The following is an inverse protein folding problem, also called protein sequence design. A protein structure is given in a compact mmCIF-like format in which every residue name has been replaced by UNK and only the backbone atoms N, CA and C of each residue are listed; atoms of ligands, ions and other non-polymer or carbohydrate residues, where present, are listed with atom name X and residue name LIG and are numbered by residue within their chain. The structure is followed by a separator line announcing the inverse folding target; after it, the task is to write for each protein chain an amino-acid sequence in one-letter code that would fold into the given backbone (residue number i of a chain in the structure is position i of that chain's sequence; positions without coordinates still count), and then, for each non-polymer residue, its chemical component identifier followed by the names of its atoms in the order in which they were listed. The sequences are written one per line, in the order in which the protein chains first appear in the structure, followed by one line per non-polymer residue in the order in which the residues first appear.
data_IF_868081956476
#
_entry.id   IF_868081956476
#
_cell.length_a   1.000
_cell.length_b   1.000
_cell.length_c   1.000
_cell.angle_alpha   90.00
_cell.angle_beta   90.00
_cell.angle_gamma   90.00
#
_symmetry.space_group_name_H-M   'P 1'
#
loop_
_entity.id
_entity.type
_entity.pdbx_description
1 polymer ?
#
# COMPACT_ATOMS: atom_id res chain seq x y z
N UNK A 1 -10.13 -11.01 -10.86
CA UNK A 1 -10.91 -9.49 -11.23
C UNK A 1 -9.86 -8.95 -9.69
N UNK A 2 -8.95 -7.74 -10.35
CA UNK A 2 -8.33 -7.28 -9.69
C UNK A 2 -9.35 -6.21 -8.51
N UNK A 3 -9.50 -6.37 -7.42
CA UNK A 3 -9.95 -5.31 -5.69
C UNK A 3 -9.32 -4.82 -5.81
N UNK A 4 -7.76 -4.62 -5.81
CA UNK A 4 -6.92 -3.42 -5.07
C UNK A 4 -6.20 -2.08 -5.91
N UNK A 5 -6.40 -1.40 -5.99
CA UNK A 5 -6.33 0.09 -7.13
C UNK A 5 -5.23 0.90 -6.01
N UNK A 6 -4.39 1.27 -7.20
CA UNK A 6 -2.88 1.78 -6.35
C UNK A 6 -2.38 2.72 -7.14
N UNK A 7 -1.34 3.77 -6.78
CA UNK A 7 -1.24 4.73 -7.59
C UNK A 7 -0.16 4.87 -8.89
N UNK A 8 0.31 3.63 -8.37
CA UNK A 8 1.83 3.92 -9.34
C UNK A 8 2.19 2.38 -9.84
N UNK A 9 3.18 2.16 -10.56
CA UNK A 9 3.26 0.72 -10.88
C UNK A 9 4.86 -0.08 -9.86
N UNK A 10 5.39 0.56 -9.29
CA UNK A 10 6.34 0.27 -8.08
C UNK A 10 5.23 0.29 -6.84
N UNK A 11 4.35 0.52 -6.39
CA UNK A 11 3.94 0.08 -5.47
C UNK A 11 2.64 -1.12 -6.08
N UNK A 12 2.17 -1.51 -7.42
CA UNK A 12 1.65 -2.74 -8.12
C UNK A 12 2.85 -3.68 -8.36
N UNK A 13 3.54 -3.42 -8.01
CA UNK A 13 4.40 -4.54 -7.83
C UNK A 13 4.83 -5.06 -6.29
N UNK A 14 5.12 -3.90 -5.91
CA UNK A 14 5.28 -4.12 -4.09
C UNK A 14 4.28 -5.16 -3.68
N UNK A 15 3.27 -4.58 -3.56
CA UNK A 15 1.60 -4.93 -3.38
C UNK A 15 1.51 -6.27 -4.06
N UNK A 16 1.78 -6.31 -4.73
CA UNK A 16 1.79 -7.78 -6.07
C UNK A 16 2.43 -9.01 -5.08
N UNK A 17 3.76 -8.56 -4.87
CA UNK A 17 4.58 -9.47 -4.26
C UNK A 17 4.31 -9.74 -2.30
N UNK A 18 3.91 -8.66 -2.20
CA UNK A 18 3.42 -8.66 -0.37
C UNK A 18 2.68 -9.49 -0.37
N UNK A 19 1.20 -9.91 -0.88
CA UNK A 19 0.21 -10.32 -1.06
C UNK A 19 0.25 -11.91 -1.86
N UNK A 20 1.46 -12.17 -2.58
CA UNK A 20 1.72 -12.96 -3.34
C UNK A 20 0.99 -13.80 -4.63
N UNK A 21 0.20 -12.58 -4.79
CA UNK A 21 -1.11 -12.39 -6.04
C UNK A 21 -1.20 -11.03 -6.68
N UNK A 22 -0.22 -10.73 -7.96
CA UNK A 22 -0.37 -9.90 -8.63
C UNK A 22 -1.81 -9.78 -9.59
N UNK A 23 -2.85 -11.19 -9.65
CA UNK A 23 -3.64 -10.17 -9.69
C UNK A 23 -4.70 -9.03 -9.49
N UNK A 24 -4.14 -9.36 -8.26
CA UNK A 24 -5.64 -8.57 -7.08
C UNK A 24 -5.24 -6.90 -7.45
N UNK A 25 -3.95 -6.54 -7.80
CA UNK A 25 -3.76 -5.51 -8.00
C UNK A 25 -3.57 -4.68 -9.47
N UNK A 26 -4.31 -3.36 -9.33
CA UNK A 26 -4.73 -2.98 -10.25
C UNK A 26 -3.93 -1.66 -10.13
N UNK A 27 -3.17 -1.11 -11.49
CA UNK A 27 -2.64 0.39 -11.81
C UNK A 27 -3.60 1.41 -11.88
N UNK A 28 -3.80 2.51 -10.91
CA UNK A 28 -4.55 3.26 -11.81
C UNK A 28 -3.76 4.98 -12.04
N UNK A 29 -4.12 5.97 -12.22
CA UNK A 29 -2.67 6.76 -12.97
C UNK A 29 -2.84 7.65 -11.84
N UNK A 30 -3.49 8.06 -11.14
CA UNK A 30 -3.41 9.00 -9.95
C UNK A 30 -4.18 8.37 -8.49
N UNK A 31 -3.94 9.43 -7.44
CA UNK A 31 -4.93 8.56 -6.16
C UNK A 31 -6.23 9.18 -6.03
N UNK A 32 -6.87 10.10 -6.98
CA UNK A 32 -7.98 10.38 -7.84
C UNK A 32 -8.53 9.22 -8.19
N UNK A 33 -7.77 8.85 -9.21
CA UNK A 33 -8.44 7.17 -10.01
C UNK A 33 -8.52 6.33 -9.20
N UNK A 34 -7.86 6.31 -8.08
CA UNK A 34 -7.67 5.13 -7.17
C UNK A 34 -8.93 5.48 -6.22
N UNK A 35 -9.30 6.68 -5.87
CA UNK A 35 -10.49 6.78 -5.28
C UNK A 35 -11.91 6.50 -6.12
N UNK A 36 -11.92 7.29 -6.80
CA UNK A 36 -13.35 6.73 -8.20
C UNK A 36 -13.08 5.46 -8.10
N UNK A 37 -12.48 5.06 -8.06
CA UNK A 37 -12.01 3.24 -8.78
C UNK A 37 -12.60 2.43 -7.53
N UNK A 38 -12.91 3.26 -6.13
CA UNK A 38 -13.16 2.54 -5.34
C UNK A 38 -14.75 2.79 -4.81
N UNK A 39 -14.81 4.07 -5.35
CA UNK A 39 -16.33 4.84 -4.69
C UNK A 39 -17.04 4.41 -6.03
N UNK A 40 -16.91 4.72 -6.86
CA UNK A 40 -17.51 4.70 -8.35
C UNK A 40 -17.68 3.71 -9.12
N UNK A 41 -16.54 3.57 -9.33
CA UNK A 41 -16.55 2.25 -10.42
C UNK A 41 -17.08 0.76 -10.05
N UNK A 42 -16.69 0.69 -8.81
CA UNK A 42 -16.93 -0.13 -7.56
C UNK A 42 -18.25 -0.83 -7.84
N UNK A 43 -19.22 0.15 -8.42
CA UNK A 43 -20.65 0.07 -7.83
C UNK A 43 -21.24 -0.39 -6.27
N UNK A 44 -20.41 -0.15 -5.44
CA UNK A 44 -20.79 -0.55 -3.89
C UNK A 44 -19.97 -2.05 -3.50
N UNK A 45 -19.09 -2.50 -4.89
CA UNK A 45 -18.76 -4.09 -4.20
C UNK A 45 -17.67 -3.92 -3.89
N UNK A 46 -17.28 -5.05 -3.46
CA UNK A 46 -15.82 -4.92 -2.17
C UNK A 46 -14.72 -4.17 -3.14
N UNK A 47 -14.59 -3.51 -2.93
CA UNK A 47 -12.96 -2.89 -3.30
C UNK A 47 -12.18 -2.46 -1.99
N UNK A 48 -10.97 -2.20 -2.59
CA UNK A 48 -9.51 -1.56 -1.61
C UNK A 48 -8.66 -0.29 -2.83
N UNK A 49 -8.67 0.80 -1.78
CA UNK A 49 -7.65 1.71 -2.70
C UNK A 49 -6.63 1.96 -1.57
N UNK A 50 -5.20 2.16 -2.21
CA UNK A 50 -3.74 2.37 -1.29
C UNK A 50 -3.54 3.95 -2.05
N UNK A 51 -3.46 4.64 -1.57
CA UNK A 51 -2.74 5.92 -1.73
C UNK A 51 -2.15 6.44 -1.11
N UNK A 52 -0.70 7.12 -1.52
CA UNK A 52 0.12 7.93 -0.57
C UNK A 52 -0.69 8.99 0.11
N UNK A 53 -0.06 8.89 1.68
CA UNK A 53 -0.74 10.05 2.41
C UNK A 53 0.17 11.11 2.11
N UNK A 54 -0.72 12.52 1.32
CA UNK A 54 0.10 13.50 0.66
C UNK A 54 -1.28 14.31 1.56
N UNK A 55 -0.10 15.93 1.80
CA UNK A 55 -1.06 16.84 2.56
C UNK A 55 -2.60 17.60 2.16
N UNK A 56 -2.90 17.53 1.09
CA UNK A 56 -4.28 17.50 0.27
C UNK A 56 -5.46 16.53 -0.05
N UNK A 57 -4.51 15.17 0.09
CA UNK A 57 -5.67 14.45 -0.01
C UNK A 57 -7.13 13.76 0.85
N UNK A 58 -8.31 14.28 0.20
CA UNK A 58 -9.23 14.70 0.86
C UNK A 58 -10.35 13.21 0.73
N UNK A 59 -10.07 12.34 1.80
CA UNK A 59 -10.89 11.17 1.77
C UNK A 59 -12.39 11.85 1.83
N UNK A 60 -13.35 10.80 0.61
CA UNK A 60 -14.82 11.61 0.77
C UNK A 60 -15.23 10.68 2.36
N UNK A 61 -16.09 11.52 2.79
CA UNK A 61 -17.03 11.98 3.92
C UNK A 61 -17.93 10.50 3.96
N UNK A 62 -18.08 9.85 3.17
CA UNK A 62 -18.70 8.62 3.73
C UNK A 62 -17.93 7.79 3.95
N UNK A 63 -16.29 7.81 4.05
CA UNK A 63 -15.28 6.78 4.99
C UNK A 63 -15.22 7.56 6.63
N UNK A 64 -14.94 6.41 7.23
CA UNK A 64 -14.24 6.17 8.56
C UNK A 64 -13.80 5.75 8.96
N UNK A 65 -12.26 6.44 9.55
CA UNK A 65 -11.45 5.72 9.91
C UNK A 65 -11.59 4.63 10.93
N UNK A 66 -11.09 3.57 10.91
CA UNK A 66 -11.12 2.52 11.73
C UNK A 66 -10.08 1.70 12.02
N UNK A 67 -8.52 2.35 11.71
CA UNK A 67 -7.52 2.02 12.43
C UNK A 67 -6.45 2.98 12.01
N UNK A 68 -5.05 3.63 12.68
CA UNK A 68 -4.40 4.58 12.56
C UNK A 68 -3.19 3.90 13.25
N UNK A 69 -2.25 4.22 12.53
CA UNK A 69 -0.77 4.33 12.97
C UNK A 69 0.56 5.41 12.36
N UNK A 70 1.31 5.47 12.72
CA UNK A 70 2.13 6.61 12.34
C UNK A 70 2.46 5.93 10.81
N UNK A 71 1.93 4.83 10.28
CA UNK A 71 2.56 4.59 8.95
C UNK A 71 1.30 4.78 7.82
N UNK A 72 0.62 4.52 8.55
CA UNK A 72 -0.86 4.26 7.95
C UNK A 72 -2.33 4.42 8.62
N UNK A 73 -2.95 4.95 7.97
CA UNK A 73 -4.48 4.75 8.40
C UNK A 73 -5.44 4.02 6.99
N UNK A 74 -6.16 3.16 7.85
CA UNK A 74 -7.65 2.58 6.96
C UNK A 74 -8.74 2.86 7.25
N UNK A 75 -9.43 3.44 6.24
CA UNK A 75 -10.50 3.99 6.18
C UNK A 75 -11.96 3.04 5.65
N UNK A 76 -12.82 2.72 6.20
CA UNK A 76 -13.80 1.71 5.81
C UNK A 76 -14.77 2.67 5.14
N UNK A 77 -15.80 2.69 3.89
CA UNK A 77 -17.07 3.04 4.01
C UNK A 77 -18.42 2.88 4.94
N UNK A 78 -19.03 3.62 5.47
CA UNK A 78 -20.14 3.61 6.69
C UNK A 78 -21.16 2.44 5.65
N UNK A 79 -21.37 2.74 4.75
CA UNK A 79 -22.63 1.79 3.93
C UNK A 79 -22.16 0.37 3.18
N UNK A 80 -20.77 -0.22 2.90
CA UNK A 80 -20.41 -1.08 2.03
C UNK A 80 -18.79 -1.43 2.45
N UNK A 81 -19.16 -2.61 1.69
CA UNK A 81 -17.67 -3.01 2.07
C UNK A 81 -16.11 -2.45 1.04
N UNK A 82 -16.00 -1.41 1.33
CA UNK A 82 -15.09 -0.12 0.24
C UNK A 82 -13.86 0.24 1.25
N UNK A 83 -12.88 -0.39 1.37
CA UNK A 83 -11.69 0.52 1.83
C UNK A 83 -10.94 1.47 1.10
N UNK A 84 -10.56 2.09 2.26
CA UNK A 84 -9.29 3.24 1.62
C UNK A 84 -8.16 3.19 2.13
N UNK A 85 -6.99 3.07 2.10
CA UNK A 85 -5.71 3.21 3.00
C UNK A 85 -4.94 3.49 2.23
N UNK A 86 -4.40 4.79 3.41
CA UNK A 86 -3.37 5.37 3.08
C UNK A 86 -2.08 5.53 4.28
N UNK A 87 -0.35 5.28 2.91
CA UNK A 87 0.47 4.72 3.09
C UNK A 87 1.57 6.02 3.39
N UNK A 88 2.11 6.07 4.58
CA UNK A 88 3.43 7.44 4.83
C UNK A 88 4.56 6.96 6.11
N UNK A 89 5.27 7.82 5.78
CA UNK A 89 5.11 9.35 5.93
C UNK A 89 5.15 9.75 4.14
N UNK A 90 4.71 10.52 3.72
CA UNK A 90 4.53 11.40 2.26
C UNK A 90 4.32 9.83 1.26
N UNK A 91 5.20 9.37 0.53
CA UNK A 91 5.36 8.98 -0.25
C UNK A 91 5.29 6.87 -0.30
N UNK A 92 4.70 6.37 -1.05
CA UNK A 92 5.85 4.65 -1.25
C UNK A 92 7.14 4.63 -0.96
N UNK A 93 7.90 5.52 -1.22
CA UNK A 93 9.31 5.56 -1.55
C UNK A 93 10.00 5.96 -0.03
N UNK A 94 9.17 6.48 1.06
CA UNK A 94 9.75 7.17 2.24
C UNK A 94 9.21 6.13 3.10
N UNK A 95 8.21 5.45 3.00
CA UNK A 95 7.47 4.12 3.96
C UNK A 95 8.50 3.40 3.47
N UNK A 96 8.90 2.59 2.34
CA UNK A 96 10.03 1.70 2.08
C UNK A 96 11.10 1.69 3.17
N UNK A 97 11.43 3.28 2.76
CA UNK A 97 12.86 3.86 3.30
C UNK A 97 12.98 3.53 4.73
N UNK A 98 11.91 3.86 5.18
CA UNK A 98 11.21 4.05 7.13
C UNK A 98 11.73 2.43 7.48
N UNK A 99 10.97 1.62 6.58
CA UNK A 99 10.82 0.36 7.25
C UNK A 99 12.83 -0.23 7.32
N UNK A 100 13.56 -0.26 5.80
CA UNK A 100 14.98 -0.36 5.62
C UNK A 100 15.95 0.60 6.78
N UNK A 101 15.35 1.21 7.69
CA UNK A 101 16.24 2.26 8.65
C UNK A 101 16.03 1.27 10.02
N UNK A 102 15.11 0.71 9.85
CA UNK A 102 13.99 0.20 10.82
C UNK A 102 15.11 -1.44 10.79
N UNK A 103 15.85 -1.83 10.11
CA UNK A 103 16.46 -2.81 9.51
C UNK A 103 18.42 -2.66 9.37
N UNK A 104 18.56 -1.03 10.11
CA UNK A 104 20.10 -0.43 9.65
C UNK A 104 20.36 -0.80 8.24
N UNK A 105 19.14 -0.88 7.12
CA UNK A 105 19.71 -0.99 6.02
C UNK A 105 19.19 0.31 4.92
N UNK A 106 20.62 1.09 4.10
CA UNK A 106 20.82 2.64 3.74
C UNK A 106 20.28 2.15 2.27
N UNK A 107 19.70 2.70 1.94
CA UNK A 107 19.02 2.96 -0.15
C UNK A 107 20.85 2.79 -1.11
N UNK A 108 21.53 3.28 -0.16
CA UNK A 108 22.83 3.65 -0.80
C UNK A 108 23.69 2.11 -1.43
N UNK A 109 23.24 1.07 -0.03
CA UNK A 109 23.45 -0.38 -0.33
C UNK A 109 23.29 -1.03 -1.58
N UNK A 110 22.48 -0.44 -2.22
CA UNK A 110 21.16 -0.88 -3.58
C UNK A 110 22.33 -0.43 -4.76
N UNK A 111 23.21 0.59 -4.93
CA UNK A 111 24.25 0.99 -5.77
C UNK A 111 23.21 2.64 -6.56
N UNK A 112 22.43 3.10 -5.57
CA UNK A 112 21.85 3.58 -5.39
C UNK A 112 22.61 5.05 -5.09
N UNK A 113 22.86 6.33 -5.80
CA UNK A 113 23.89 7.67 -5.77
C UNK A 113 23.27 7.73 -4.36
N UNK A 114 21.83 8.06 -4.30
CA UNK A 114 21.17 9.01 -2.85
C UNK A 114 19.61 8.44 -3.27
N UNK A 115 18.71 8.95 -2.15
CA UNK A 115 17.40 8.49 -2.57
C UNK A 115 16.70 8.87 -3.44
N UNK A 116 16.94 10.06 -4.13
CA UNK A 116 16.09 10.74 -5.15
C UNK A 116 16.71 9.96 -6.30
N UNK A 117 17.96 9.13 -6.40
CA UNK A 117 17.68 8.18 -7.59
C UNK A 117 17.04 7.09 -7.29
N UNK A 118 16.36 6.62 -6.39
CA UNK A 118 15.34 5.39 -6.01
C UNK A 118 14.32 6.41 -6.52
N UNK A 119 13.78 6.97 -5.71
CA UNK A 119 12.37 7.71 -6.04
C UNK A 119 12.26 8.23 -7.65
N UNK A 120 13.36 8.15 -8.57
CA UNK A 120 13.36 8.66 -9.46
C UNK A 120 12.71 6.98 -10.78
N UNK A 121 13.58 5.79 -10.02
CA UNK A 121 13.65 4.73 -10.24
C UNK A 121 12.15 4.26 -10.05
N UNK A 122 11.76 4.56 -8.83
CA UNK A 122 10.31 3.87 -8.27
C UNK A 122 9.48 4.52 -9.58
N UNK A 123 9.27 5.55 -9.93
CA UNK A 123 8.65 6.55 -10.60
C UNK A 123 8.52 6.34 -11.89
N UNK A 124 9.28 5.16 -12.54
CA UNK A 124 9.31 4.97 -14.38
C UNK A 124 8.21 3.83 -14.85
N UNK A 125 7.95 3.63 -15.40
CA UNK A 125 7.19 2.63 -16.51
C UNK A 125 7.16 1.44 -15.69
N UNK A 126 8.31 0.53 -15.48
CA UNK A 126 8.74 -0.38 -15.55
C UNK A 126 9.83 -0.61 -14.17
N UNK A 127 9.73 0.16 -13.07
CA UNK A 127 10.89 0.13 -11.65
C UNK A 127 10.89 -1.51 -11.77
N UNK A 128 10.42 -2.53 -12.16
CA UNK A 128 11.33 -4.03 -11.46
C UNK A 128 12.13 -4.10 -12.44
N UNK A 129 12.61 -3.74 -13.52
CA UNK A 129 13.14 -3.93 -14.77
C UNK A 129 14.74 -3.62 -13.97
N UNK A 130 14.67 -2.34 -12.96
CA UNK A 130 15.73 -1.67 -12.62
C UNK A 130 16.68 -3.03 -11.35
N UNK A 131 17.62 -3.90 -11.79
CA UNK A 131 17.60 -4.56 -10.73
C UNK A 131 18.11 -4.22 -9.08
N UNK A 132 18.27 -3.02 -8.99
CA UNK A 132 18.45 -2.04 -8.30
C UNK A 132 17.11 -2.01 -6.75
N UNK A 133 16.30 -1.79 -7.59
CA UNK A 133 14.93 -1.30 -7.30
C UNK A 133 14.05 -2.49 -7.05
N UNK A 134 14.80 -3.73 -7.38
CA UNK A 134 14.18 -5.23 -7.29
C UNK A 134 14.91 -5.61 -6.03
N UNK A 135 16.46 -5.92 -6.12
CA UNK A 135 16.49 -6.12 -4.63
C UNK A 135 16.15 -5.34 -3.67
N UNK A 136 15.78 -4.16 -3.22
CA UNK A 136 15.15 -3.23 -2.06
C UNK A 136 14.08 -3.62 -1.76
N UNK A 137 12.84 -4.16 -3.22
CA UNK A 137 11.57 -4.98 -2.75
C UNK A 137 12.04 -6.37 -2.17
N UNK A 138 12.92 -7.39 -2.87
CA UNK A 138 12.99 -8.26 -2.74
C UNK A 138 13.62 -8.34 -0.76
N UNK A 139 14.49 -7.84 -0.68
CA UNK A 139 14.89 -7.26 0.82
C UNK A 139 13.69 -7.38 1.74
N UNK A 140 12.78 -5.81 1.44
CA UNK A 140 11.61 -5.65 1.86
C UNK A 140 10.64 -7.43 2.40
N UNK A 141 10.71 -7.79 1.03
CA UNK A 141 9.44 -8.92 1.12
C UNK A 141 10.29 -10.04 2.31
N UNK A 142 11.64 -10.24 2.07
CA UNK A 142 12.37 -11.19 2.71
C UNK A 142 12.06 -10.85 4.54
N UNK A 143 12.39 -9.69 4.75
CA UNK A 143 12.74 -9.73 5.84
C UNK A 143 11.34 -8.68 6.35
N UNK A 144 10.24 -9.01 5.94
CA UNK A 144 9.17 -7.56 6.71
C UNK A 144 8.82 -8.72 8.16
N UNK A 145 8.91 -10.15 7.57
CA UNK A 145 7.93 -10.91 8.87
C UNK A 145 9.33 -11.59 10.11
N UNK A 146 9.86 -10.83 10.16
CA UNK A 146 11.04 -10.53 11.18
C UNK A 146 10.74 -9.83 12.50
N UNK A 147 10.05 -9.28 12.86
CA UNK A 147 9.26 -8.77 13.60
C UNK A 147 8.64 -7.71 13.45
N UNK A 148 7.51 -7.07 14.43
CA UNK A 148 6.47 -6.24 14.46
C UNK A 148 7.06 -4.64 13.79
N UNK A 149 6.45 -4.41 12.74
CA UNK A 149 6.75 -3.21 11.99
C UNK A 149 5.35 -3.00 10.85
N UNK A 150 5.39 -2.16 10.29
CA UNK A 150 4.72 -1.39 9.86
C UNK A 150 4.34 -1.94 8.62
N UNK A 151 4.88 -2.76 7.61
CA UNK A 151 4.85 -3.08 6.61
C UNK A 151 3.80 -4.39 6.97
N UNK A 152 4.04 -5.25 8.14
CA UNK A 152 3.63 -6.55 8.55
C UNK A 152 2.36 -6.43 9.16
N UNK A 153 1.99 -5.50 9.85
CA UNK A 153 1.06 -4.95 10.29
C UNK A 153 0.07 -4.79 8.95
N UNK A 154 0.17 -4.02 8.51
CA UNK A 154 -0.54 -3.77 6.86
C UNK A 154 -1.04 -4.72 6.14
N UNK A 155 0.45 -5.94 5.88
CA UNK A 155 -0.22 -7.08 5.26
C UNK A 155 -1.38 -7.76 5.84
N UNK A 156 -1.22 -8.17 7.43
CA UNK A 156 -2.08 -8.79 7.58
C UNK A 156 -3.77 -8.08 7.93
N UNK A 157 -4.01 -6.84 7.95
CA UNK A 157 -4.71 -5.88 7.51
C UNK A 157 -5.54 -6.04 6.76
N UNK A 158 -4.71 -5.92 5.40
CA UNK A 158 -4.76 -6.29 4.11
C UNK A 158 -5.62 -7.40 3.59
N UNK A 159 -4.93 -8.77 4.10
CA UNK A 159 -5.04 -10.07 4.26
C UNK A 159 -6.76 -10.73 4.78
N UNK A 160 -6.81 -9.97 6.06
CA UNK A 160 -7.97 -10.07 6.74
C UNK A 160 -8.85 -9.40 6.01
N UNK A 161 -9.12 -7.59 5.78
CA UNK A 161 -9.98 -7.65 4.53
C UNK A 161 -10.11 -8.03 2.82
N UNK A 162 -9.37 -8.58 2.54
CA UNK A 162 -9.87 -9.66 1.25
C UNK A 162 -10.43 -10.64 1.80
N UNK A 163 -10.09 -11.19 2.50
CA UNK A 163 -10.76 -12.60 3.06
C UNK A 163 -12.42 -12.86 3.73
N UNK A 164 -12.45 -11.53 4.94
CA UNK A 164 -13.51 -11.81 5.12
C UNK A 164 -14.64 -10.55 4.12
N UNK A 165 -13.68 -9.91 3.47
CA UNK A 165 -14.41 -9.09 2.35
C UNK A 165 -16.20 -8.54 2.78
N UNK A 166 -17.24 -8.96 2.57
CA UNK A 166 -18.77 -8.45 2.90
C UNK A 166 -18.86 -9.37 4.39
N UNK A 167 -18.52 -10.02 4.89
CA UNK A 167 -18.17 -10.59 6.47
C UNK A 167 -17.07 -9.77 7.52
N UNK A 168 -16.64 -8.94 6.86
CA UNK A 168 -15.49 -8.09 7.40
C UNK A 168 -16.19 -7.47 9.30
N UNK A 169 -15.86 -7.88 9.96
CA UNK A 169 -15.91 -7.45 11.24
C UNK A 169 -14.92 -6.44 11.76
N UNK A 170 -15.48 -5.21 12.16
CA UNK A 170 -14.17 -3.98 12.95
C UNK A 170 -14.10 -4.75 14.38
N UNK A 171 -14.51 -5.70 15.31
CA UNK A 171 -14.20 -6.30 16.36
C UNK A 171 -13.11 -7.34 16.05
N UNK A 172 -12.97 -7.96 14.99
CA UNK A 172 -12.10 -8.92 14.82
C UNK A 172 -11.07 -7.95 14.40
N UNK A 173 -10.95 -7.16 13.46
CA UNK A 173 -10.27 -6.47 12.81
C UNK A 173 -9.24 -5.65 13.53
N UNK A 174 -9.69 -5.48 14.75
CA UNK A 174 -8.95 -4.60 15.73
C UNK A 174 -8.18 -5.63 16.80
N UNK A 175 -8.10 -6.76 16.86
CA UNK A 175 -7.38 -7.62 17.22
C UNK A 175 -6.00 -7.73 16.69
N UNK A 176 -5.90 -7.42 15.10
CA UNK A 176 -4.49 -7.64 14.43
C UNK A 176 -3.84 -6.36 14.97
#
# INVERSE_FOLDING_TARGET
MSIIGVECNADRYFFGRLLNNKNLIRKERNDKEVIESVTIRSKGNFSVGIIDIDKNKKIPQNFELINENNHTKIFKNKENCQFLITIGPRQFEHWINEFLKTKNINIESFDFENFDKFMQTSKSLKPETDIRFKNIIDVVIEKHNTDDNHILKLKKHLEYIIETKYDFSITEFNKI
#
